data_IF_176302725980
#
_entry.id   IF_176302725980
#
_cell.length_a   1.000
_cell.length_b   1.000
_cell.length_c   1.000
_cell.angle_alpha   90.00
_cell.angle_beta   90.00
_cell.angle_gamma   90.00
#
_symmetry.space_group_name_H-M   'P 1'
#
loop_
_entity.id
_entity.type
_entity.pdbx_description
1 polymer ?
#
# COMPACT_ATOMS: atom_id res chain seq x y z
N UNK A 1 -27.47 -3.32 -20.52
CA UNK A 1 -26.41 -4.08 -21.03
C UNK A 1 -25.41 -3.40 -20.29
N UNK A 2 -25.18 -3.93 -18.71
CA UNK A 2 -24.30 -3.94 -18.05
C UNK A 2 -22.80 -3.30 -17.87
N UNK A 3 -22.48 -2.03 -17.98
CA UNK A 3 -21.26 -2.18 -17.99
C UNK A 3 -20.53 -2.53 -17.11
N UNK A 4 -19.75 -4.10 -17.62
CA UNK A 4 -18.62 -4.59 -16.39
C UNK A 4 -17.73 -3.63 -16.32
N UNK A 5 -17.61 -3.57 -15.32
CA UNK A 5 -16.71 -2.17 -14.48
C UNK A 5 -15.29 -3.10 -14.68
N UNK A 6 -14.36 -2.50 -15.46
CA UNK A 6 -13.16 -3.08 -16.00
C UNK A 6 -12.29 -3.21 -14.87
N UNK A 7 -12.35 -3.91 -13.07
CA UNK A 7 -11.58 -3.64 -12.38
C UNK A 7 -10.15 -4.14 -12.73
N UNK A 8 -9.36 -3.09 -13.00
CA UNK A 8 -8.36 -2.69 -13.28
C UNK A 8 -7.52 -3.53 -11.99
N UNK A 9 -7.01 -5.04 -11.58
CA UNK A 9 -6.56 -5.57 -10.87
C UNK A 9 -5.36 -4.29 -9.87
N UNK A 10 -5.35 -3.24 -9.14
CA UNK A 10 -4.48 -2.60 -8.66
C UNK A 10 -3.09 -3.77 -8.18
N UNK A 11 -2.17 -2.98 -8.11
CA UNK A 11 -0.63 -3.55 -7.47
C UNK A 11 -1.12 -4.14 -6.35
N UNK A 12 -0.77 -4.77 -5.69
CA UNK A 12 -0.70 -5.28 -4.11
C UNK A 12 -0.01 -4.61 -3.32
N UNK A 13 1.41 -4.00 -3.64
CA UNK A 13 1.67 -2.53 -2.55
C UNK A 13 1.14 -1.26 -2.52
N UNK A 14 0.19 -0.99 -3.93
CA UNK A 14 -0.16 0.55 -4.17
C UNK A 14 -1.61 -0.14 -3.45
N UNK A 15 -2.45 -1.17 -3.38
CA UNK A 15 -3.30 -1.31 -2.66
C UNK A 15 -3.21 -1.30 -1.33
N UNK A 16 -1.81 -2.23 -0.62
CA UNK A 16 -1.77 -1.88 0.76
C UNK A 16 -1.69 -0.46 0.96
N UNK A 17 -0.96 0.64 0.31
CA UNK A 17 -0.68 2.22 0.73
C UNK A 17 -2.29 2.73 0.62
N UNK A 18 -3.18 1.98 0.06
CA UNK A 18 -4.51 2.93 0.12
C UNK A 18 -5.18 1.94 0.96
N UNK A 19 -4.90 0.75 1.82
CA UNK A 19 -5.46 0.21 3.05
C UNK A 19 -5.35 1.44 4.45
N UNK A 20 -3.74 1.31 4.23
CA UNK A 20 -3.09 2.34 5.20
C UNK A 20 -3.47 3.75 5.44
N UNK A 21 -4.39 4.32 3.95
CA UNK A 21 -4.91 5.60 3.93
C UNK A 21 -5.72 5.68 4.24
N UNK A 22 -6.86 4.38 4.83
CA UNK A 22 -8.10 4.45 5.16
C UNK A 22 -7.78 4.15 6.74
N UNK A 23 -6.59 3.83 7.81
CA UNK A 23 -6.24 3.63 8.61
C UNK A 23 -6.30 5.38 8.86
N UNK A 24 -5.96 6.10 8.38
CA UNK A 24 -5.41 7.23 8.35
C UNK A 24 -7.04 8.26 8.31
N UNK A 25 -8.03 7.87 7.55
CA UNK A 25 -8.96 8.54 7.29
C UNK A 25 -9.96 8.17 9.05
N UNK A 26 -9.56 7.12 9.73
CA UNK A 26 -10.21 7.02 10.33
C UNK A 26 -9.97 7.91 11.59
N UNK A 27 -8.64 8.15 11.77
CA UNK A 27 -7.80 9.50 12.62
C UNK A 27 -7.83 10.36 12.39
N UNK A 28 -8.56 11.11 11.24
CA UNK A 28 -9.48 12.30 10.62
C UNK A 28 -10.87 12.26 10.83
N UNK A 29 -11.53 11.10 11.05
CA UNK A 29 -13.14 11.02 11.54
C UNK A 29 -13.10 11.80 12.51
N UNK A 30 -14.11 12.92 12.84
CA UNK A 30 -14.45 14.04 14.08
C UNK A 30 -15.78 12.74 14.64
N UNK A 31 -16.26 11.56 13.46
CA UNK A 31 -17.11 10.68 14.71
C UNK A 31 -16.60 10.35 15.49
N UNK A 32 -15.11 9.45 15.93
CA UNK A 32 -14.35 8.99 16.43
C UNK A 32 -13.99 9.53 17.77
N UNK A 33 -14.14 9.39 19.17
CA UNK A 33 -13.38 9.95 20.10
C UNK A 33 -12.11 9.87 20.02
N UNK A 34 -11.83 11.19 20.53
CA UNK A 34 -10.02 11.74 20.41
C UNK A 34 -8.80 10.74 20.46
N UNK A 35 -9.35 9.83 21.68
CA UNK A 35 -8.02 9.14 22.10
C UNK A 35 -8.42 7.98 20.93
N UNK A 36 -9.33 7.54 20.34
CA UNK A 36 -8.80 6.88 19.37
C UNK A 36 -8.69 7.09 18.25
N UNK A 37 -8.36 8.22 17.64
CA UNK A 37 -7.94 9.09 16.65
C UNK A 37 -6.73 8.97 17.09
N UNK A 38 -6.01 9.46 18.12
CA UNK A 38 -4.87 9.13 18.21
C UNK A 38 -4.18 7.90 18.68
N UNK A 39 -4.71 6.63 18.92
CA UNK A 39 -4.56 5.43 17.82
C UNK A 39 -4.29 4.69 16.95
N UNK A 40 -5.46 5.31 15.96
CA UNK A 40 -5.34 5.30 14.53
C UNK A 40 -4.37 6.30 13.99
N UNK A 41 -3.41 7.24 14.49
CA UNK A 41 -2.21 7.60 13.97
C UNK A 41 -1.03 6.63 14.72
N UNK A 42 -0.87 6.09 15.75
CA UNK A 42 0.15 5.04 16.31
C UNK A 42 -0.23 3.53 15.39
N UNK A 43 -1.23 3.35 15.00
CA UNK A 43 -1.70 2.28 13.93
C UNK A 43 -0.91 2.58 12.59
N UNK A 44 -1.58 3.59 12.08
CA UNK A 44 -1.03 4.05 11.04
C UNK A 44 0.42 4.32 10.94
N UNK A 45 1.19 4.80 11.69
CA UNK A 45 2.64 5.19 11.68
C UNK A 45 3.73 3.63 11.55
N UNK A 46 3.22 2.73 12.53
CA UNK A 46 3.58 1.38 12.59
C UNK A 46 3.50 0.68 11.87
N UNK A 47 1.83 0.83 11.01
CA UNK A 47 1.62 -0.18 9.57
C UNK A 47 2.76 0.82 8.80
N UNK A 48 2.76 2.19 8.41
CA UNK A 48 4.11 2.63 8.00
C UNK A 48 5.90 2.13 7.16
N UNK A 49 5.79 2.52 8.72
CA UNK A 49 7.08 1.59 8.93
C UNK A 49 7.39 0.20 8.45
N UNK A 50 6.20 -0.74 8.74
CA UNK A 50 6.89 -2.30 8.70
C UNK A 50 6.25 -1.94 6.53
N UNK A 51 5.90 -1.60 6.24
CA UNK A 51 6.05 -1.17 4.60
C UNK A 51 6.76 -1.22 4.36
N UNK A 52 7.63 0.18 4.62
CA UNK A 52 9.06 0.55 4.69
C UNK A 52 10.17 -0.83 4.86
N UNK A 53 10.01 -1.39 5.94
CA UNK A 53 10.99 -2.20 6.77
C UNK A 53 11.04 -3.61 5.57
N UNK A 54 9.85 -4.20 5.27
CA UNK A 54 9.62 -5.39 4.77
C UNK A 54 9.09 -5.14 3.60
N UNK A 55 8.32 -4.47 2.73
CA UNK A 55 7.74 -4.78 1.43
C UNK A 55 8.84 -3.81 0.27
N UNK A 56 8.61 -2.52 0.66
CA UNK A 56 9.63 -1.80 0.06
C UNK A 56 11.10 -2.87 0.12
N UNK A 57 11.78 -3.32 0.92
CA UNK A 57 12.88 -3.79 0.72
C UNK A 57 13.15 -4.76 0.22
N UNK A 58 11.76 -5.27 0.70
CA UNK A 58 11.89 -6.62 -0.69
C UNK A 58 12.08 -6.61 -2.07
N UNK A 59 11.08 -5.33 -2.97
CA UNK A 59 10.94 -4.74 -4.55
C UNK A 59 12.31 -4.41 -4.49
N UNK A 60 12.88 -3.66 -3.34
CA UNK A 60 14.91 -3.47 -3.86
C UNK A 60 15.32 -4.50 -3.95
N UNK A 61 15.57 -5.66 -3.11
CA UNK A 61 16.22 -6.84 -3.51
C UNK A 61 15.64 -7.41 -4.69
N UNK A 62 14.35 -7.47 -5.40
CA UNK A 62 14.22 -8.36 -6.49
C UNK A 62 14.91 -7.45 -7.91
N UNK A 63 14.60 -6.11 -7.48
CA UNK A 63 15.03 -4.77 -8.48
C UNK A 63 16.88 -5.33 -8.68
N UNK A 64 17.44 -5.31 -7.36
CA UNK A 64 19.19 -5.47 -7.35
C UNK A 64 19.26 -7.16 -7.87
N UNK A 65 18.59 -7.90 -7.61
CA UNK A 65 19.10 -9.53 -8.46
C UNK A 65 18.56 -9.31 -9.67
N UNK A 66 17.65 -8.76 -10.33
CA UNK A 66 17.33 -8.28 -11.85
C UNK A 66 16.13 -9.72 -12.09
N UNK A 67 15.70 -10.18 -11.09
CA UNK A 67 14.58 -10.71 -11.71
C UNK A 67 13.24 -9.93 -11.68
N UNK A 68 13.50 -9.87 -13.36
CA UNK A 68 11.96 -9.45 -13.69
C UNK A 68 11.54 -10.41 -14.29
N UNK A 69 10.51 -10.82 -13.48
CA UNK A 69 9.29 -11.69 -13.72
C UNK A 69 8.82 -11.88 -15.18
N UNK A 70 9.86 -12.36 -15.98
CA UNK A 70 9.32 -12.38 -17.27
C UNK A 70 7.95 -13.06 -17.51
N UNK A 71 6.81 -12.43 -18.16
CA UNK A 71 5.59 -12.62 -18.44
C UNK A 71 4.30 -12.59 -17.29
N UNK A 72 4.72 -11.92 -16.73
CA UNK A 72 3.76 -11.01 -15.23
C UNK A 72 4.07 -9.57 -15.45
N UNK A 73 2.92 -9.13 -15.76
CA UNK A 73 2.95 -7.19 -15.00
C UNK A 73 3.19 -7.02 -14.03
N UNK A 74 4.26 -7.97 -13.39
CA UNK A 74 4.50 -7.56 -12.18
C UNK A 74 6.12 -6.16 -12.27
N UNK A 75 6.45 -4.98 -12.48
CA UNK A 75 6.98 -4.61 -12.53
C UNK A 75 7.69 -3.62 -11.35
N UNK A 76 8.73 -4.39 -10.56
CA UNK A 76 8.98 -3.47 -9.22
C UNK A 76 9.64 -2.56 -9.37
N UNK A 77 10.61 -2.07 -10.59
CA UNK A 77 10.60 -0.95 -10.85
C UNK A 77 9.97 0.43 -10.69
N UNK A 78 8.79 0.11 -11.72
CA UNK A 78 7.29 0.82 -11.72
C UNK A 78 6.62 0.53 -10.48
N UNK A 79 6.57 -0.39 -9.45
CA UNK A 79 5.39 0.07 -8.51
C UNK A 79 6.42 0.93 -7.41
N UNK A 80 7.83 0.71 -7.49
CA UNK A 80 8.97 1.42 -6.38
C UNK A 80 8.54 2.91 -7.03
N UNK A 81 8.59 3.35 -8.25
CA UNK A 81 8.27 4.54 -8.31
C UNK A 81 6.98 5.64 -8.29
N UNK A 82 6.03 4.48 -7.49
CA UNK A 82 3.97 4.88 -7.39
C UNK A 82 4.41 5.24 -5.93
N UNK A 83 5.33 4.49 -5.20
CA UNK A 83 5.32 4.60 -3.47
C UNK A 83 5.78 6.22 -2.99
#
# INVERSE_FOLDING_TARGET
>A
MASRTNSQILNREISWLYFNGRVLQEAADKGNPLIERLKFLGIFSNNRDEFFRVRVATLNRIVKVGEITKGTDYNPKKILKQI
#
